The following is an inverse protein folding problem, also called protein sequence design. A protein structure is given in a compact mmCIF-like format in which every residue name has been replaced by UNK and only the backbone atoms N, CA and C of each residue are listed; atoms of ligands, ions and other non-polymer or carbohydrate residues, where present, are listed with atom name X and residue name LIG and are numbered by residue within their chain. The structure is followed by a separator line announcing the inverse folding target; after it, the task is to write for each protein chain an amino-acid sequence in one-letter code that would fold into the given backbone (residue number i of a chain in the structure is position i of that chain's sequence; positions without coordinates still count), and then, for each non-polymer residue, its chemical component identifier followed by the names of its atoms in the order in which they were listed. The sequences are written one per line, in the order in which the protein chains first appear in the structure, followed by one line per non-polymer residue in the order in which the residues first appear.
data_IF_614992290573
#
_entry.id   IF_614992290573
#
_cell.length_a   1.000
_cell.length_b   1.000
_cell.length_c   1.000
_cell.angle_alpha   90.00
_cell.angle_beta   90.00
_cell.angle_gamma   90.00
#
_symmetry.space_group_name_H-M   'P 1'
#
loop_
_entity.id
_entity.type
_entity.pdbx_description
1 polymer ?
#
# COMPACT_ATOMS: atom_id res chain seq x y z
N UNK A 1 3.36 3.58 7.75
CA UNK A 1 3.41 2.74 7.25
C UNK A 1 2.96 3.06 5.61
N UNK A 2 1.27 3.18 5.68
CA UNK A 2 0.59 3.40 4.33
C UNK A 2 0.35 4.48 4.29
N UNK A 3 0.07 5.02 4.98
CA UNK A 3 0.18 6.38 4.89
C UNK A 3 1.64 6.97 4.36
N UNK A 4 2.62 6.23 4.77
CA UNK A 4 4.34 6.97 4.74
C UNK A 4 4.85 6.51 3.47
N UNK A 5 4.34 5.48 2.44
CA UNK A 5 4.23 4.96 1.92
C UNK A 5 3.79 6.08 0.46
N UNK A 6 2.63 6.37 0.68
CA UNK A 6 1.48 7.63 0.15
C UNK A 6 1.73 7.22 -1.29
N UNK A 7 1.02 5.90 -1.79
CA UNK A 7 1.43 5.95 -3.06
C UNK A 7 0.59 6.26 -4.38
N UNK A 8 -1.48 7.13 -3.71
CA UNK A 8 -1.36 8.25 -4.46
C UNK A 8 -0.74 9.76 -4.06
N UNK A 9 0.11 9.74 -3.87
CA UNK A 9 0.57 11.26 -3.30
C UNK A 9 -0.40 12.17 -2.56
N UNK A 10 -1.12 11.63 -1.90
CA UNK A 10 -1.61 12.78 -0.67
C UNK A 10 -0.55 13.91 -0.08
N UNK A 11 0.40 13.65 0.19
CA UNK A 11 1.50 14.66 1.01
C UNK A 11 2.13 15.69 -0.10
N UNK A 12 1.49 15.49 -1.12
CA UNK A 12 2.10 15.70 -2.62
C UNK A 12 1.73 17.05 -2.65
N UNK A 13 0.22 17.10 -2.48
CA UNK A 13 -1.10 17.92 -2.93
C UNK A 13 -1.03 19.29 -1.68
N UNK A 14 -0.70 19.10 -0.78
CA UNK A 14 -0.80 20.10 0.20
C UNK A 14 -1.11 19.57 1.99
N UNK A 15 -0.35 20.20 2.83
CA UNK A 15 -1.12 19.81 4.21
C UNK A 15 -2.46 20.13 4.87
N UNK A 16 -3.10 19.05 5.74
CA UNK A 16 -4.32 19.02 5.80
C UNK A 16 -4.89 17.78 4.95
N UNK A 17 -4.68 16.71 4.36
CA UNK A 17 -5.31 15.84 3.89
C UNK A 17 -5.67 14.48 5.12
N UNK A 18 -6.46 14.17 5.30
CA UNK A 18 -6.62 13.04 6.09
C UNK A 18 -5.99 12.02 6.29
N UNK A 19 -5.83 11.97 7.69
CA UNK A 19 -5.02 10.41 8.39
C UNK A 19 -5.80 9.10 7.36
N UNK A 20 -6.88 9.17 6.97
CA UNK A 20 -7.75 8.04 6.93
C UNK A 20 -8.14 7.53 5.05
N UNK A 21 -7.33 8.36 4.23
CA UNK A 21 -7.21 8.21 3.06
C UNK A 21 -6.77 6.68 2.50
N UNK A 22 -6.22 6.32 3.30
CA UNK A 22 -5.81 4.53 3.38
C UNK A 22 -6.67 3.30 4.15
N UNK A 23 -7.70 3.76 4.95
CA UNK A 23 -8.20 3.39 5.25
C UNK A 23 -9.55 1.52 4.42
N UNK A 24 -9.07 1.92 3.49
CA UNK A 24 -10.38 1.19 2.58
C UNK A 24 -9.42 0.09 1.66
N UNK A 25 -7.69 0.47 2.31
CA UNK A 25 -6.39 -0.41 1.94
C UNK A 25 -6.33 -1.42 3.39
N UNK A 26 -6.87 -1.01 4.24
CA UNK A 26 -6.92 -2.01 5.41
C UNK A 26 -6.99 -3.18 5.08
N UNK A 27 -8.40 -3.36 5.00
CA UNK A 27 -9.28 -4.73 5.04
C UNK A 27 -8.32 -5.73 3.41
N UNK A 28 -8.25 -4.98 2.42
CA UNK A 28 -7.35 -6.09 1.31
C UNK A 28 -5.87 -6.44 1.63
N UNK A 29 -5.47 -5.70 2.38
CA UNK A 29 -3.78 -5.76 2.62
C UNK A 29 -3.77 -6.64 3.96
N UNK A 30 -4.99 -6.71 5.32
CA UNK A 30 -5.14 -7.97 6.02
C UNK A 30 -5.54 -9.07 5.16
N UNK A 31 -6.54 -9.54 4.41
CA UNK A 31 -6.55 -10.44 3.84
C UNK A 31 -5.57 -11.06 3.20
N UNK A 32 -4.91 -10.27 2.23
CA UNK A 32 -3.62 -10.70 1.39
C UNK A 32 -2.42 -10.98 2.06
N UNK A 33 -2.03 -10.85 3.77
CA UNK A 33 -1.30 -11.60 4.79
C UNK A 33 -1.58 -12.79 5.21
N UNK A 34 -2.88 -12.76 5.42
CA UNK A 34 -3.34 -14.24 5.68
C UNK A 34 -2.68 -15.28 5.31
N UNK A 35 -2.67 -14.78 3.94
CA UNK A 35 -2.19 -15.88 3.22
C UNK A 35 -0.84 -16.12 2.71
N UNK A 36 0.43 -15.25 4.27
CA UNK A 36 1.52 -15.71 4.10
C UNK A 36 2.14 -15.51 2.88
N UNK A 37 2.14 -14.04 2.30
CA UNK A 37 2.89 -14.12 0.81
C UNK A 37 4.03 -13.84 0.83
N UNK A 38 4.69 -14.01 0.18
CA UNK A 38 6.48 -13.73 -0.48
C UNK A 38 6.06 -12.12 -0.65
N UNK A 39 7.52 -11.53 -0.45
CA UNK A 39 7.72 -9.86 -0.33
C UNK A 39 7.32 -9.61 -2.09
N UNK A 40 7.67 -10.36 -3.14
CA UNK A 40 7.33 -9.88 -4.69
C UNK A 40 6.08 -10.24 -4.48
N UNK A 41 5.07 -11.42 -4.24
CA UNK A 41 4.01 -11.17 -4.99
C UNK A 41 3.42 -9.98 -3.60
N UNK A 42 3.36 -9.55 -2.78
CA UNK A 42 2.34 -8.65 -1.85
C UNK A 42 3.03 -7.51 -2.92
N UNK A 43 4.65 -7.29 -2.95
CA UNK A 43 4.21 -5.97 -3.89
C UNK A 43 3.68 -5.72 -5.35
N UNK A 44 3.77 -6.94 -5.99
CA UNK A 44 2.70 -7.19 -6.99
C UNK A 44 1.13 -6.69 -6.75
N UNK A 45 0.67 -7.42 -5.86
CA UNK A 45 -0.99 -6.97 -5.21
C UNK A 45 -0.73 -5.42 -5.07
N UNK A 46 0.01 -5.03 -4.20
CA UNK A 46 0.15 -3.33 -3.93
C UNK A 46 0.12 -2.53 -4.79
N UNK A 47 1.34 -2.80 -5.95
CA UNK A 47 1.26 -2.11 -7.26
C UNK A 47 -0.47 -2.49 -8.00
N UNK A 48 -0.96 -3.11 -8.15
CA UNK A 48 -2.10 -3.65 -8.52
C UNK A 48 -3.16 -3.02 -8.75
N UNK A 49 -3.34 -2.71 -7.32
CA UNK A 49 -4.18 -2.06 -6.60
C UNK A 49 -4.34 -0.77 -7.07
N UNK A 50 -2.76 0.64 -6.94
CA UNK A 50 -2.67 1.10 -7.11
C UNK A 50 -3.09 1.60 -8.89
N UNK A 51 -2.43 0.47 -9.46
CA UNK A 51 -2.78 1.27 -10.88
C UNK A 51 -4.24 0.74 -11.22
N UNK A 52 -5.15 -0.32 -10.87
CA UNK A 52 -6.53 -0.78 -11.49
C UNK A 52 -7.36 -0.10 -10.53
N UNK A 53 -7.21 0.30 -9.19
CA UNK A 53 -8.94 0.58 -8.50
C UNK A 53 -8.27 1.87 -8.36
N UNK A 54 -7.40 2.28 -8.09
CA UNK A 54 -6.94 3.93 -8.12
C UNK A 54 -6.64 4.47 -9.65
N UNK A 55 -6.05 3.86 -10.54
CA UNK A 55 -6.17 4.14 -11.50
C UNK A 55 -4.96 5.18 -12.04
N UNK A 56 -4.17 4.87 -11.42
CA UNK A 56 -2.58 5.73 -11.25
C UNK A 56 -1.85 4.98 -11.63
N UNK A 57 -0.57 5.65 -12.15
CA UNK A 57 0.75 5.24 -12.65
C UNK A 57 1.56 4.03 -11.85
N UNK A 58 1.54 3.49 -12.34
CA UNK A 58 2.51 2.18 -11.29
C UNK A 58 3.90 3.32 -10.21
N UNK A 59 3.55 3.09 -9.05
CA UNK A 59 4.14 3.00 -7.56
C UNK A 59 5.21 2.72 -7.68
N UNK A 60 6.24 3.75 -7.11
CA UNK A 60 7.49 3.43 -6.61
C UNK A 60 7.31 2.60 -5.15
N UNK A 61 8.39 2.16 -4.48
CA UNK A 61 8.31 1.93 -3.40
C UNK A 61 7.57 -0.02 -2.59
N UNK A 62 6.76 -0.15 -3.71
CA UNK A 62 5.92 -1.35 -3.47
C UNK A 62 6.69 -2.34 -3.23
N UNK A 63 7.73 -2.70 -2.58
CA UNK A 63 8.74 -3.77 -2.53
C UNK A 63 9.05 -3.55 -0.92
N UNK A 64 9.13 -2.37 -1.04
CA UNK A 64 9.72 -1.56 0.68
C UNK A 64 8.25 -0.96 1.21
N UNK A 65 7.62 -1.28 0.93
CA UNK A 65 6.10 -1.34 1.77
C UNK A 65 5.91 -2.75 1.89
N UNK A 66 5.77 -3.23 1.14
CA UNK A 66 5.22 -5.24 1.27
C UNK A 66 6.65 -5.80 2.18
N UNK A 67 7.94 -5.76 2.46
CA UNK A 67 8.34 -5.80 3.33
C UNK A 67 7.70 -4.77 4.88
N UNK A 68 8.01 -4.05 4.53
CA UNK A 68 7.51 -2.99 5.90
C UNK A 68 5.70 -3.91 6.65
N UNK A 69 4.81 -4.36 5.22
CA UNK A 69 4.03 -5.03 6.33
C UNK A 69 4.10 -6.50 6.50
N UNK A 70 4.73 -7.36 5.82
CA UNK A 70 5.22 -8.37 6.24
C UNK A 70 6.00 -8.62 7.60
N UNK A 71 6.76 -7.39 7.84
CA UNK A 71 7.38 -7.14 9.14
C UNK A 71 6.77 -7.09 10.48
N UNK A 72 5.26 -6.53 10.29
CA UNK A 72 4.66 -6.31 11.36
C UNK A 72 3.58 -7.78 11.62
N UNK A 73 3.27 -8.55 11.05
CA UNK A 73 2.53 -9.50 11.14
C UNK A 73 3.75 -11.26 11.38
N UNK A 74 5.06 -10.60 11.77
CA UNK A 74 6.02 -11.54 12.17
C UNK A 74 5.95 -11.78 13.48
#
# INVERSE_FOLDING_TARGET
MLNEWDPIGVHHIGPGWPDDEYDDLILPVLDALDVHPSVDHLAADLREVVERDYGLPTPTGSHDAARSLLALVD
#
